data_IF_650098744442
#
_entry.id   IF_650098744442
#
_cell.length_a   1.000
_cell.length_b   1.000
_cell.length_c   1.000
_cell.angle_alpha   90.00
_cell.angle_beta   90.00
_cell.angle_gamma   90.00
#
_symmetry.space_group_name_H-M   'P 1'
#
loop_
_entity.id
_entity.type
_entity.pdbx_description
1 polymer ?
#
# COMPACT_ATOMS: atom_id res chain seq x y z
N UNK A 1 11.93 -21.12 -11.15
CA UNK A 1 12.46 -19.83 -11.41
C UNK A 1 11.97 -19.10 -12.27
N UNK A 2 12.06 -17.41 -12.20
CA UNK A 2 11.60 -16.56 -13.03
C UNK A 2 12.84 -16.26 -13.72
N UNK A 3 12.64 -16.02 -15.29
CA UNK A 3 13.12 -15.16 -16.16
C UNK A 3 14.19 -13.72 -15.53
N UNK A 4 15.35 -13.50 -16.17
CA UNK A 4 14.97 -11.84 -16.05
C UNK A 4 14.20 -11.46 -17.02
N UNK A 5 14.17 -9.91 -16.63
CA UNK A 5 13.15 -9.25 -17.28
C UNK A 5 13.68 -8.98 -18.73
N UNK A 6 12.91 -9.06 -19.68
CA UNK A 6 12.96 -9.52 -20.92
C UNK A 6 12.54 -8.47 -21.32
N UNK A 7 12.87 -7.12 -22.49
CA UNK A 7 12.84 -6.36 -23.04
C UNK A 7 11.51 -6.63 -24.48
N UNK A 8 10.44 -5.99 -24.23
CA UNK A 8 9.25 -6.09 -25.51
C UNK A 8 8.93 -5.30 -26.15
N UNK A 9 9.05 -4.87 -27.36
CA UNK A 9 8.39 -4.11 -28.32
C UNK A 9 6.84 -4.24 -28.42
N UNK A 10 6.25 -2.97 -27.68
CA UNK A 10 4.87 -2.59 -27.58
C UNK A 10 4.41 -2.07 -28.57
N UNK A 11 4.71 -1.16 -29.11
CA UNK A 11 4.84 -0.09 -30.50
C UNK A 11 6.28 0.88 -30.79
N UNK A 12 6.11 1.24 -32.05
CA UNK A 12 7.55 2.16 -32.37
C UNK A 12 8.11 3.12 -31.18
N UNK A 13 9.18 2.70 -30.91
CA UNK A 13 9.51 3.55 -29.86
C UNK A 13 9.01 3.35 -28.65
N UNK A 14 8.50 2.21 -27.93
CA UNK A 14 7.72 2.19 -26.69
C UNK A 14 7.90 0.56 -26.09
N UNK A 15 9.26 0.31 -25.35
CA UNK A 15 9.88 -0.74 -25.03
C UNK A 15 9.14 -0.62 -23.31
N UNK A 16 8.54 -2.22 -22.99
CA UNK A 16 8.29 -2.75 -22.16
C UNK A 16 8.86 -3.71 -21.48
N UNK A 17 8.91 -4.36 -20.54
CA UNK A 17 9.94 -5.33 -19.53
C UNK A 17 8.44 -6.73 -19.43
N UNK A 18 8.94 -8.00 -19.80
CA UNK A 18 8.19 -8.93 -19.10
C UNK A 18 9.18 -10.28 -18.25
N UNK A 19 8.43 -11.39 -17.40
CA UNK A 19 9.17 -12.27 -17.07
C UNK A 19 8.05 -13.12 -17.44
N UNK A 20 9.09 -14.28 -17.28
CA UNK A 20 8.03 -15.45 -17.96
C UNK A 20 8.88 -16.64 -16.88
N UNK A 21 7.99 -17.50 -16.30
CA UNK A 21 7.93 -18.39 -15.40
C UNK A 21 7.18 -19.52 -15.57
N UNK A 22 8.02 -20.69 -15.68
CA UNK A 22 7.28 -21.84 -15.71
C UNK A 22 6.44 -21.91 -14.37
N UNK A 23 5.22 -22.00 -14.65
CA UNK A 23 4.43 -23.21 -13.42
C UNK A 23 3.20 -24.51 -13.93
N UNK A 24 3.67 -25.54 -14.78
CA UNK A 24 3.89 -26.47 -14.83
C UNK A 24 4.54 -27.16 -15.77
N UNK A 25 5.37 -28.22 -15.73
CA UNK A 25 6.32 -29.00 -16.33
C UNK A 25 6.06 -30.74 -15.71
N UNK A 26 5.43 -30.95 -16.36
CA UNK A 26 4.97 -32.74 -16.68
C UNK A 26 5.42 -33.58 -17.26
N UNK A 27 6.79 -33.26 -18.18
CA UNK A 27 7.03 -33.93 -19.10
C UNK A 27 6.58 -34.08 -20.50
N UNK A 28 4.87 -34.15 -20.55
CA UNK A 28 4.10 -34.13 -21.35
C UNK A 28 3.35 -32.34 -21.85
N UNK A 29 2.91 -31.75 -20.88
CA UNK A 29 2.49 -30.47 -21.01
C UNK A 29 3.70 -29.41 -20.22
N UNK A 30 4.03 -28.48 -21.28
CA UNK A 30 4.83 -26.92 -20.41
C UNK A 30 3.63 -26.01 -20.31
N UNK A 31 3.13 -25.57 -19.43
CA UNK A 31 2.60 -24.13 -19.04
C UNK A 31 3.77 -23.14 -18.28
N UNK A 32 3.47 -22.09 -19.29
CA UNK A 32 4.36 -20.53 -18.77
C UNK A 32 3.68 -19.79 -18.58
N UNK A 33 3.93 -18.83 -17.28
CA UNK A 33 3.15 -18.05 -16.85
C UNK A 33 4.01 -16.43 -17.25
N UNK A 34 3.44 -15.59 -18.25
CA UNK A 34 4.35 -14.38 -18.66
C UNK A 34 3.50 -13.37 -18.01
N UNK A 35 4.19 -12.49 -17.49
CA UNK A 35 3.28 -11.54 -16.59
C UNK A 35 2.60 -10.24 -18.22
N UNK A 36 1.98 -9.51 -17.24
CA UNK A 36 1.97 -8.15 -18.20
C UNK A 36 3.12 -7.30 -18.47
N UNK A 37 3.08 -6.58 -19.62
CA UNK A 37 4.22 -5.80 -19.97
C UNK A 37 3.85 -4.58 -19.14
N UNK A 38 5.14 -4.64 -17.95
CA UNK A 38 5.43 -3.41 -17.16
C UNK A 38 6.40 -2.35 -18.35
N UNK A 39 6.46 -1.24 -17.63
CA UNK A 39 7.04 -0.22 -18.03
C UNK A 39 8.62 -0.37 -17.35
N UNK A 40 8.92 -0.42 -18.46
CA UNK A 40 10.94 -0.30 -18.35
C UNK A 40 11.52 1.04 -17.52
N UNK A 41 11.61 1.17 -15.76
CA UNK A 41 12.08 1.54 -15.09
C UNK A 41 13.27 2.22 -15.66
N UNK A 42 14.36 1.90 -16.73
CA UNK A 42 15.28 2.48 -17.22
C UNK A 42 14.61 3.75 -18.03
N UNK A 43 13.76 3.54 -18.86
CA UNK A 43 13.60 4.08 -19.94
C UNK A 43 12.04 4.32 -19.79
N UNK A 44 11.26 4.87 -19.03
CA UNK A 44 9.55 4.71 -18.60
C UNK A 44 8.80 5.79 -19.52
N UNK A 45 7.86 4.71 -19.97
CA UNK A 45 6.74 5.54 -20.92
C UNK A 45 5.81 6.53 -20.08
N UNK A 46 6.13 7.01 -19.25
CA UNK A 46 5.81 7.77 -18.16
C UNK A 46 6.45 7.78 -17.00
N UNK A 47 6.38 9.67 -16.61
CA UNK A 47 7.15 9.83 -15.01
C UNK A 47 6.73 9.11 -14.08
N UNK A 48 6.96 8.35 -13.01
CA UNK A 48 6.23 8.22 -12.24
C UNK A 48 7.45 8.33 -10.91
N UNK A 49 8.30 9.56 -11.13
CA UNK A 49 9.27 9.92 -10.05
C UNK A 49 9.45 11.44 -10.39
N UNK A 50 9.65 12.56 -9.29
CA UNK A 50 9.93 13.92 -9.40
C UNK A 50 11.54 14.12 -7.91
N UNK A 51 12.18 14.82 -8.51
CA UNK A 51 12.45 14.49 -10.24
C UNK A 51 12.48 13.27 -11.02
N UNK A 52 11.64 13.70 -12.42
CA UNK A 52 12.12 12.33 -13.22
C UNK A 52 13.14 11.96 -13.61
N UNK A 53 14.53 12.41 -13.64
CA UNK A 53 15.75 11.52 -13.05
C UNK A 53 15.99 10.45 -11.97
N UNK A 54 15.17 10.46 -11.13
CA UNK A 54 15.53 9.70 -10.20
C UNK A 54 14.95 7.98 -10.70
N UNK A 55 14.14 8.00 -11.76
CA UNK A 55 13.58 6.56 -11.62
C UNK A 55 15.00 5.91 -12.53
N UNK A 56 15.88 6.51 -13.28
CA UNK A 56 17.19 5.82 -13.74
C UNK A 56 18.40 5.21 -12.83
N UNK A 57 18.21 6.16 -11.83
CA UNK A 57 19.10 5.82 -10.56
C UNK A 57 18.45 4.90 -9.79
N UNK A 58 16.86 5.17 -9.59
CA UNK A 58 16.20 3.97 -8.76
C UNK A 58 16.79 2.42 -9.59
N UNK A 59 16.70 2.21 -10.96
CA UNK A 59 17.25 1.27 -11.77
C UNK A 59 18.03 1.03 -11.48
N UNK A 60 19.33 2.04 -11.75
CA UNK A 60 20.64 1.59 -11.64
C UNK A 60 21.32 0.94 -9.71
N UNK A 61 20.19 1.11 -9.21
CA UNK A 61 20.63 0.71 -7.74
C UNK A 61 20.04 -0.22 -7.11
N UNK A 62 19.25 -0.44 -7.97
CA UNK A 62 18.01 -1.57 -7.26
C UNK A 62 17.18 -2.50 -8.14
N UNK A 63 17.84 -2.28 -9.07
CA UNK A 63 17.55 -2.83 -10.67
C UNK A 63 15.63 -2.53 -10.74
N UNK A 64 15.28 -3.60 -11.78
CA UNK A 64 13.59 -3.07 -12.24
C UNK A 64 12.51 -2.13 -11.30
N UNK A 65 12.60 -1.41 -11.29
CA UNK A 65 11.08 -1.26 -10.70
C UNK A 65 9.48 -1.01 -10.77
N UNK A 66 8.63 -1.76 -10.70
CA UNK A 66 8.06 -2.26 -11.12
C UNK A 66 6.60 -1.26 -10.33
N UNK A 67 6.05 -0.15 -11.05
CA UNK A 67 5.29 0.35 -11.23
C UNK A 67 4.01 -0.37 -10.77
N UNK A 68 3.80 -0.58 -9.88
CA UNK A 68 2.45 -1.81 -9.65
C UNK A 68 1.18 -1.56 -10.32
N UNK A 69 0.85 -1.78 -11.10
CA UNK A 69 -0.73 -1.92 -11.59
C UNK A 69 -1.87 -2.46 -11.19
N UNK A 70 -2.94 -1.89 -11.22
CA UNK A 70 -4.22 -3.32 -10.32
C UNK A 70 -4.28 -4.52 -11.06
N UNK A 71 -3.13 -5.20 -9.79
CA UNK A 71 -3.18 -6.59 -10.17
C UNK A 71 -5.41 -7.13 -9.67
N UNK A 72 -5.90 -7.47 -10.84
CA UNK A 72 -7.49 -7.91 -10.60
C UNK A 72 -7.08 -9.35 -10.47
N UNK A 73 -7.13 -10.44 -9.07
CA UNK A 73 -7.58 -11.43 -9.04
C UNK A 73 -7.19 -12.60 -10.11
N UNK A 74 -6.47 -13.50 -9.95
CA UNK A 74 -6.79 -14.82 -10.76
C UNK A 74 -8.06 -15.66 -10.10
N UNK A 75 -8.46 -16.42 -11.04
CA UNK A 75 -9.15 -17.70 -10.58
C UNK A 75 -8.60 -18.93 -11.07
N UNK A 76 -7.56 -18.70 -11.82
CA UNK A 76 -6.63 -20.13 -11.88
C UNK A 76 -5.67 -20.09 -10.22
N UNK A 77 -5.66 -21.28 -9.66
CA UNK A 77 -5.03 -21.21 -8.31
C UNK A 77 -3.92 -21.73 -8.97
N UNK A 78 -3.51 -22.27 -9.87
CA UNK A 78 -2.07 -22.58 -10.28
C UNK A 78 -0.99 -20.96 -10.17
N UNK A 79 -1.85 -20.41 -10.37
CA UNK A 79 -0.79 -19.06 -10.59
C UNK A 79 -0.67 -18.22 -9.56
N UNK A 80 -1.22 -18.64 -8.35
CA UNK A 80 -1.46 -17.82 -7.10
C UNK A 80 0.36 -17.82 -6.70
N UNK A 81 0.77 -18.86 -6.48
CA UNK A 81 2.60 -18.87 -6.47
C UNK A 81 3.52 -18.10 -7.15
N UNK A 82 3.43 -17.70 -8.45
CA UNK A 82 4.26 -16.83 -9.43
C UNK A 82 3.48 -15.53 -9.07
N UNK A 83 2.12 -15.61 -9.11
CA UNK A 83 1.40 -14.22 -8.41
C UNK A 83 1.86 -13.04 -7.14
N UNK A 84 1.90 -14.22 -6.01
CA UNK A 84 2.88 -13.71 -4.63
C UNK A 84 3.78 -13.18 -4.97
N UNK A 85 4.91 -14.13 -5.49
CA UNK A 85 6.36 -14.06 -5.41
C UNK A 85 6.61 -12.67 -6.46
N UNK A 86 6.19 -12.36 -7.59
CA UNK A 86 6.01 -11.21 -7.89
C UNK A 86 5.69 -9.58 -7.05
N UNK A 87 4.56 -10.13 -6.76
CA UNK A 87 3.69 -9.09 -5.39
C UNK A 87 4.91 -8.60 -4.53
N UNK A 88 5.80 -10.05 -4.14
CA UNK A 88 6.43 -9.55 -2.93
C UNK A 88 7.92 -9.12 -3.41
N UNK A 89 8.22 -9.46 -4.69
CA UNK A 89 9.98 -8.71 -5.27
C UNK A 89 9.26 -7.00 -5.86
N UNK A 90 8.01 -7.31 -5.95
CA UNK A 90 7.84 -5.52 -6.79
C UNK A 90 7.47 -4.84 -4.98
N UNK A 91 6.88 -5.16 -3.53
CA UNK A 91 6.75 -4.66 -2.71
C UNK A 91 8.46 -4.74 -1.98
N UNK A 92 8.99 -5.38 -1.81
CA UNK A 92 10.75 -5.37 -2.21
C UNK A 92 11.25 -4.11 -2.44
N UNK A 93 11.42 -4.11 -3.52
CA UNK A 93 11.25 -3.17 -4.47
C UNK A 93 11.22 -1.61 -4.16
N UNK A 94 10.03 -1.37 -3.82
CA UNK A 94 9.52 -0.17 -2.92
C UNK A 94 10.15 0.12 -2.16
N UNK A 95 9.76 -0.88 -1.10
CA UNK A 95 10.79 -0.59 0.81
C UNK A 95 12.33 -0.92 0.53
N UNK A 96 13.05 -0.87 -0.25
CA UNK A 96 14.66 -1.18 -0.91
C UNK A 96 14.68 0.60 -1.27
N UNK A 97 14.05 0.85 -1.95
CA UNK A 97 14.15 2.31 -2.23
C UNK A 97 14.01 3.70 -1.39
N UNK A 98 12.32 3.40 -0.74
CA UNK A 98 11.97 3.77 0.33
C UNK A 98 13.11 3.88 1.23
N UNK A 99 13.56 2.42 1.83
CA UNK A 99 14.40 3.24 2.77
C UNK A 99 16.01 3.76 2.23
N UNK A 100 16.35 3.75 1.58
CA UNK A 100 17.29 4.49 0.50
C UNK A 100 17.01 6.27 0.50
N UNK A 101 15.76 6.60 0.33
CA UNK A 101 15.49 8.14 -0.02
C UNK A 101 15.67 8.43 1.78
N UNK A 102 14.51 7.69 2.71
CA UNK A 102 14.19 7.77 3.76
C UNK A 102 15.72 8.24 4.68
N UNK A 103 16.90 7.38 4.38
CA UNK A 103 18.35 7.64 4.75
C UNK A 103 19.20 8.62 4.42
N UNK A 104 18.79 9.25 3.14
CA UNK A 104 19.59 10.01 1.89
C UNK A 104 19.69 11.30 2.92
N UNK A 105 18.66 11.87 3.49
CA UNK A 105 17.74 13.15 3.95
C UNK A 105 17.27 13.29 5.28
N UNK A 106 17.13 14.37 5.73
CA UNK A 106 16.29 14.83 7.17
C UNK A 106 15.07 15.27 6.42
N UNK A 107 14.26 14.47 6.36
CA UNK A 107 12.38 14.77 5.71
C UNK A 107 11.82 15.34 6.47
N UNK A 108 11.12 16.27 6.55
CA UNK A 108 10.25 17.19 7.51
C UNK A 108 8.66 16.23 7.61
N UNK A 109 8.30 15.35 6.53
CA UNK A 109 7.56 14.39 6.43
C UNK A 109 8.22 13.56 5.46
N UNK A 110 8.19 12.13 5.57
CA UNK A 110 8.10 11.17 4.77
C UNK A 110 7.04 9.78 5.10
N UNK A 111 6.47 9.56 3.58
CA UNK A 111 5.29 8.77 3.42
C UNK A 111 5.79 7.76 2.66
N UNK A 112 5.46 6.09 3.30
CA UNK A 112 6.26 4.60 2.80
C UNK A 112 4.46 4.30 2.45
N UNK A 113 4.13 4.50 1.38
CA UNK A 113 3.09 2.87 1.07
C UNK A 113 3.12 1.45 0.77
N UNK A 114 2.42 0.73 2.11
CA UNK A 114 2.72 -0.79 1.68
C UNK A 114 1.52 -1.49 1.04
N UNK A 115 1.37 -1.77 -0.16
CA UNK A 115 0.21 -2.60 -0.93
C UNK A 115 0.13 -4.13 -0.52
N UNK A 116 1.29 -4.82 -0.67
CA UNK A 116 1.22 -5.93 -0.48
C UNK A 116 0.15 -6.62 0.25
N UNK A 117 -0.28 -6.20 1.77
CA UNK A 117 -1.51 -6.93 2.38
C UNK A 117 -2.45 -7.06 1.72
N UNK A 118 -2.67 -5.82 1.12
CA UNK A 118 -3.73 -5.53 0.49
C UNK A 118 -4.11 -6.36 -0.63
N UNK A 119 -2.98 -6.62 -1.75
CA UNK A 119 -3.16 -7.16 -2.72
C UNK A 119 -2.70 -8.86 -2.24
N UNK A 120 -2.61 -9.51 -1.23
CA UNK A 120 -2.40 -10.71 -0.87
C UNK A 120 -3.77 -10.87 -0.16
N UNK A 121 -4.36 -10.50 0.28
CA UNK A 121 -5.45 -10.54 1.50
C UNK A 121 -6.73 -10.95 0.31
N UNK A 122 -6.89 -10.03 -0.89
CA UNK A 122 -8.05 -9.89 -1.52
C UNK A 122 -8.35 -11.32 -2.64
N UNK A 123 -7.20 -12.04 -2.79
CA UNK A 123 -7.31 -13.38 -3.54
C UNK A 123 -7.45 -14.44 -2.22
N UNK A 124 -7.07 -14.31 -1.11
CA UNK A 124 -6.72 -15.09 0.14
C UNK A 124 -7.96 -15.01 0.86
N UNK A 125 -8.54 -13.98 1.38
CA UNK A 125 -9.22 -13.57 2.59
C UNK A 125 -10.11 -14.55 3.12
N UNK A 126 -11.20 -15.36 2.94
CA UNK A 126 -12.06 -16.59 2.61
C UNK A 126 -11.72 -17.79 3.42
N UNK A 127 -9.73 -17.76 3.10
CA UNK A 127 -9.47 -19.07 3.55
C UNK A 127 -8.86 -18.92 5.11
N UNK A 128 -8.25 -17.72 5.15
CA UNK A 128 -8.63 -16.98 6.79
C UNK A 128 -9.68 -17.61 7.70
N UNK A 129 -10.88 -16.84 7.15
CA UNK A 129 -12.12 -16.98 8.23
C UNK A 129 -12.83 -18.54 8.18
N UNK A 130 -12.26 -19.03 7.40
CA UNK A 130 -12.56 -20.91 7.59
C UNK A 130 -13.88 -20.76 6.95
N UNK A 131 -14.80 -19.80 6.44
CA UNK A 131 -16.32 -19.74 5.85
C UNK A 131 -16.46 -19.57 4.41
N UNK A 132 -16.40 -20.88 3.98
CA UNK A 132 -16.14 -21.40 2.61
C UNK A 132 -17.83 -22.09 1.97
N UNK A 133 -18.02 -21.65 0.70
CA UNK A 133 -18.72 -22.46 0.01
C UNK A 133 -18.00 -23.60 -0.77
N UNK A 134 -18.58 -24.83 -1.00
CA UNK A 134 -17.91 -26.28 -1.56
C UNK A 134 -17.97 -25.91 -2.94
N UNK A 135 -18.73 -25.35 -3.18
CA UNK A 135 -18.96 -25.09 -4.72
C UNK A 135 -17.55 -24.39 -5.25
N UNK A 136 -16.85 -23.49 -4.31
CA UNK A 136 -15.43 -22.55 -4.63
C UNK A 136 -14.39 -23.45 -4.90
N UNK A 137 -14.42 -24.55 -3.91
CA UNK A 137 -13.15 -26.07 -3.92
C UNK A 137 -13.06 -27.23 -5.04
N UNK A 138 -14.78 -27.38 -5.63
CA UNK A 138 -14.74 -28.29 -6.76
C UNK A 138 -13.80 -27.76 -7.55
N UNK A 139 -12.77 -28.84 -7.91
CA UNK A 139 -11.77 -29.14 -8.68
C UNK A 139 -10.48 -28.29 -8.02
N UNK A 140 -10.37 -28.02 -6.67
CA UNK A 140 -9.41 -26.86 -6.11
C UNK A 140 -8.57 -28.18 -5.40
N UNK A 141 -7.38 -27.95 -6.11
CA UNK A 141 -6.27 -29.28 -5.63
C UNK A 141 -5.40 -29.33 -4.12
N UNK A 142 -6.18 -29.74 -2.94
CA UNK A 142 -5.53 -30.32 -1.85
C UNK A 142 -5.50 -29.25 -0.75
N UNK A 143 -6.39 -29.08 -0.10
CA UNK A 143 -6.51 -28.20 1.14
C UNK A 143 -5.21 -27.93 1.74
N UNK A 144 -4.44 -28.79 1.80
CA UNK A 144 -3.38 -28.19 2.37
C UNK A 144 -2.61 -27.45 1.69
N UNK A 145 -2.28 -27.42 0.49
CA UNK A 145 -1.71 -25.96 -1.09
C UNK A 145 -2.49 -24.57 -0.25
N UNK A 146 -3.73 -24.87 -0.22
CA UNK A 146 -4.51 -23.83 -0.19
C UNK A 146 -4.36 -23.18 1.08
N UNK A 147 -3.96 -23.91 2.45
CA UNK A 147 -3.54 -22.97 3.57
C UNK A 147 -2.01 -22.55 3.40
N UNK A 148 -1.31 -23.67 3.19
CA UNK A 148 -0.06 -22.88 2.57
C UNK A 148 0.57 -21.69 1.84
N UNK A 149 -0.64 -21.96 0.33
CA UNK A 149 -0.02 -20.48 -0.58
C UNK A 149 -0.89 -19.62 -0.60
N UNK A 150 -2.04 -19.36 0.36
CA UNK A 150 -2.74 -18.63 0.33
C UNK A 150 -2.92 -17.81 1.60
N UNK A 151 -3.30 -19.03 2.73
CA UNK A 151 -3.29 -18.08 4.28
C UNK A 151 -2.22 -17.82 4.29
N UNK A 152 -1.00 -18.41 4.33
CA UNK A 152 0.36 -18.54 4.77
C UNK A 152 0.83 -17.25 3.49
N UNK A 153 0.54 -17.04 2.31
CA UNK A 153 0.58 -15.45 1.76
C UNK A 153 0.30 -14.06 2.57
N UNK A 154 -0.80 -14.23 2.97
CA UNK A 154 -1.36 -13.28 3.61
C UNK A 154 -0.72 -12.79 5.13
N UNK A 155 0.21 -14.19 5.76
CA UNK A 155 0.89 -13.83 7.08
C UNK A 155 2.35 -13.38 6.73
N UNK A 156 3.19 -14.00 5.81
CA UNK A 156 3.80 -13.45 5.05
C UNK A 156 3.99 -11.71 4.39
N UNK A 157 2.77 -11.35 4.29
CA UNK A 157 3.17 -10.08 3.95
C UNK A 157 3.18 -9.16 5.07
N UNK A 158 2.35 -9.67 6.30
CA UNK A 158 2.30 -8.70 7.08
C UNK A 158 3.82 -8.98 8.03
N UNK A 159 4.57 -10.18 8.26
CA UNK A 159 5.76 -10.49 8.38
C UNK A 159 6.63 -9.06 7.56
N UNK A 160 6.43 -9.53 6.34
CA UNK A 160 7.54 -8.75 5.78
C UNK A 160 7.33 -6.97 5.46
N UNK A 161 6.14 -6.61 5.83
CA UNK A 161 5.91 -5.08 6.06
C UNK A 161 5.97 -4.90 7.41
N UNK A 162 6.51 -5.86 8.45
CA UNK A 162 6.78 -5.56 9.82
C UNK A 162 8.72 -5.46 9.63
N UNK A 163 9.03 -6.01 8.92
CA UNK A 163 10.60 -6.47 8.90
C UNK A 163 10.88 -5.01 7.87
N UNK A 164 10.29 -4.79 7.23
CA UNK A 164 10.80 -3.21 6.23
C UNK A 164 10.64 -1.88 7.13
N UNK A 165 9.32 -2.17 7.56
CA UNK A 165 8.92 -1.02 8.60
C UNK A 165 11.02 -0.88 9.12
N UNK A 166 10.71 -2.27 10.47
CA UNK A 166 11.61 -2.38 11.33
C UNK A 166 13.16 -2.27 11.04
N UNK A 167 13.21 -2.01 9.19
CA UNK A 167 14.87 -1.85 8.68
C UNK A 167 14.88 -0.35 8.85
N UNK A 168 13.70 0.67 8.32
CA UNK A 168 13.25 1.86 7.95
C UNK A 168 13.29 2.56 9.73
N UNK A 169 13.54 1.89 10.69
CA UNK A 169 13.13 2.48 12.25
C UNK A 169 14.46 2.66 13.30
N UNK A 170 15.57 2.08 12.15
CA UNK A 170 16.83 1.63 12.64
C UNK A 170 17.70 2.79 13.10
N UNK A 171 17.06 3.96 12.12
CA UNK A 171 17.68 5.41 12.08
C UNK A 171 16.62 6.59 12.83
N UNK A 172 15.51 5.75 13.27
CA UNK A 172 14.12 6.65 14.02
C UNK A 172 14.80 7.14 15.04
N UNK A 173 14.65 8.20 15.86
CA UNK A 173 14.38 8.98 17.05
C UNK A 173 13.09 9.53 17.53
N UNK A 174 12.57 8.55 18.40
CA UNK A 174 11.15 8.95 19.33
C UNK A 174 11.50 10.11 19.56
N UNK A 175 12.12 10.82 20.57
CA UNK A 175 12.50 11.97 21.21
C UNK A 175 12.03 13.33 20.01
N UNK A 176 12.59 12.82 18.72
CA UNK A 176 12.60 14.05 18.00
C UNK A 176 11.29 13.41 16.82
N UNK A 177 11.06 12.36 16.34
CA UNK A 177 10.56 12.24 15.17
C UNK A 177 8.79 11.13 15.86
N UNK A 178 7.89 11.40 14.95
CA UNK A 178 6.70 10.99 14.80
C UNK A 178 6.79 9.91 13.93
N UNK A 179 6.29 8.71 14.50
CA UNK A 179 5.55 7.36 13.49
C UNK A 179 4.44 7.29 13.32
N UNK A 180 3.54 7.51 12.49
CA UNK A 180 1.97 7.02 12.27
C UNK A 180 1.83 5.81 11.51
N UNK A 181 1.75 4.83 11.51
CA UNK A 181 0.93 3.93 10.96
C UNK A 181 -0.41 4.01 10.50
N UNK A 182 -0.88 4.22 9.37
CA UNK A 182 -2.37 4.25 9.35
C UNK A 182 -2.79 3.15 8.19
N UNK A 183 -3.86 2.30 8.22
CA UNK A 183 -4.79 2.17 6.58
C UNK A 183 -5.55 2.14 7.05
N UNK A 184 -6.44 2.65 5.38
CA UNK A 184 -7.80 2.71 5.25
C UNK A 184 -8.68 2.15 5.05
N UNK A 185 -8.71 1.01 5.22
CA UNK A 185 -9.69 0.05 5.65
C UNK A 185 -8.76 -1.10 6.00
N UNK A 186 -9.53 -2.25 6.32
CA UNK A 186 -9.32 -3.46 6.79
C UNK A 186 -9.81 -4.85 6.21
N UNK A 187 -9.99 -5.74 6.50
CA UNK A 187 -10.43 -7.30 5.64
C UNK A 187 -11.45 -7.68 6.20
N UNK A 188 -12.53 -8.44 5.14
CA UNK A 188 -13.86 -9.10 5.78
C UNK A 188 -13.59 -10.24 4.16
N UNK A 189 -14.28 -11.21 4.68
CA UNK A 189 -15.04 -11.83 3.54
C UNK A 189 -15.68 -11.58 2.71
N UNK A 190 -15.70 -11.66 1.70
CA UNK A 190 -16.33 -10.64 0.23
C UNK A 190 -17.91 -11.76 0.48
N UNK A 191 -18.83 -11.03 0.61
CA UNK A 191 -20.26 -11.49 0.48
C UNK A 191 -20.75 -12.06 -1.02
N UNK A 192 -20.09 -11.54 -2.29
CA UNK A 192 -20.26 -11.90 -3.36
C UNK A 192 -19.78 -13.33 -4.26
N UNK A 193 -20.52 -13.66 -5.54
CA UNK A 193 -20.68 -14.90 -5.92
C UNK A 193 -18.85 -15.05 -6.49
N UNK A 194 -18.20 -13.76 -6.69
CA UNK A 194 -17.27 -13.42 -7.73
C UNK A 194 -15.81 -12.97 -7.13
N UNK A 195 -14.61 -13.84 -8.17
CA UNK A 195 -13.28 -13.52 -8.04
C UNK A 195 -12.52 -12.85 -6.38
N UNK A 196 -13.01 -12.11 -5.92
CA UNK A 196 -12.27 -11.28 -4.61
C UNK A 196 -12.71 -12.97 -3.46
N UNK A 197 -11.82 -12.90 -2.73
CA UNK A 197 -11.97 -13.57 -1.45
C UNK A 197 -11.76 -12.99 -0.68
N UNK A 198 -11.04 -11.99 -0.11
CA UNK A 198 -11.49 -10.88 0.60
C UNK A 198 -11.68 -9.59 -0.14
N UNK A 199 -12.91 -8.81 0.63
CA UNK A 199 -13.78 -7.37 0.56
C UNK A 199 -13.06 -6.61 1.61
N UNK A 200 -13.50 -5.52 1.68
CA UNK A 200 -13.17 -4.06 2.54
C UNK A 200 -14.15 -3.88 3.70
N UNK A 201 -13.87 -3.99 4.90
CA UNK A 201 -13.95 -3.42 6.43
C UNK A 201 -13.45 -1.99 6.33
N UNK A 202 -14.81 -1.00 6.62
CA UNK A 202 -13.98 -0.03 6.91
C UNK A 202 -13.35 -0.04 8.07
N UNK A 203 -13.13 -0.06 8.94
CA UNK A 203 -12.58 -0.47 10.12
C UNK A 203 -10.80 -0.65 9.80
N UNK A 204 -9.92 0.65 9.33
CA UNK A 204 -8.50 0.32 9.72
C UNK A 204 -7.87 0.31 10.84
N UNK A 205 -6.30 0.55 10.63
CA UNK A 205 -5.42 0.34 11.96
C UNK A 205 -4.93 2.02 11.54
N UNK A 206 -5.05 2.59 13.07
CA UNK A 206 -4.24 3.39 13.57
C UNK A 206 -2.81 3.37 14.74
N UNK A 207 -1.52 3.82 14.51
CA UNK A 207 -1.07 3.68 15.64
C UNK A 207 -0.13 4.73 15.41
N UNK A 208 0.43 5.75 16.55
CA UNK A 208 1.67 6.76 16.17
C UNK A 208 2.22 6.75 17.06
N UNK A 209 3.06 7.02 17.22
CA UNK A 209 4.64 7.15 18.09
C UNK A 209 5.64 7.98 18.42
N UNK A 210 6.60 8.45 19.14
CA UNK A 210 7.39 9.25 19.15
C UNK A 210 7.18 10.92 19.36
N UNK A 211 7.97 11.94 19.64
CA UNK A 211 7.79 13.10 19.44
C UNK A 211 6.60 13.47 20.62
N UNK A 212 5.62 14.30 20.66
CA UNK A 212 4.73 15.07 22.04
C UNK A 212 4.03 13.92 22.16
N UNK A 213 4.08 12.69 21.50
CA UNK A 213 2.88 11.81 21.16
C UNK A 213 2.56 10.69 23.03
N UNK A 214 1.59 11.08 23.84
CA UNK A 214 1.12 10.28 24.99
C UNK A 214 1.45 9.08 24.63
N UNK A 215 2.24 8.18 25.80
CA UNK A 215 2.20 6.66 25.64
C UNK A 215 0.35 6.18 26.47
N UNK A 216 -0.45 6.44 25.29
CA UNK A 216 -1.68 6.01 26.11
C UNK A 216 -1.77 4.60 25.28
N UNK A 217 -2.75 4.10 26.10
CA UNK A 217 -3.42 2.75 25.53
C UNK A 217 -4.76 2.59 24.46
N UNK A 218 -5.21 2.29 23.74
CA UNK A 218 -6.24 2.55 22.52
C UNK A 218 -7.71 2.70 22.99
N UNK A 219 -7.74 1.84 23.99
CA UNK A 219 -9.12 1.57 24.66
C UNK A 219 -9.48 2.93 25.45
N UNK A 220 -8.10 3.65 25.80
CA UNK A 220 -8.60 5.16 26.94
C UNK A 220 -8.47 6.18 26.04
N UNK A 221 -7.90 6.19 25.04
CA UNK A 221 -7.99 7.21 23.60
C UNK A 221 -9.48 6.97 23.09
N UNK A 222 -9.40 6.07 22.79
CA UNK A 222 -10.94 5.71 22.00
C UNK A 222 -12.14 6.49 23.21
N UNK A 223 -12.36 5.80 24.35
CA UNK A 223 -13.16 6.31 25.24
C UNK A 223 -13.26 7.03 25.69
N UNK A 224 -12.45 8.25 25.67
CA UNK A 224 -12.68 9.92 26.38
C UNK A 224 -12.98 10.63 25.29
N UNK A 225 -13.99 10.17 23.99
CA UNK A 225 -13.70 10.72 22.74
C UNK A 225 -15.73 10.89 22.36
N UNK A 226 -16.63 12.62 22.33
CA UNK A 226 -17.60 11.99 22.24
C UNK A 226 -17.88 11.98 20.54
N UNK A 227 -16.74 11.31 19.65
CA UNK A 227 -16.78 11.02 18.34
C UNK A 227 -16.41 9.88 17.74
N UNK A 228 -16.66 9.28 16.76
CA UNK A 228 -15.57 8.41 16.39
C UNK A 228 -14.51 9.12 15.19
N UNK A 229 -13.43 8.27 15.59
CA UNK A 229 -12.30 9.09 15.05
C UNK A 229 -12.32 8.02 13.73
N UNK A 230 -11.97 9.27 12.42
CA UNK A 230 -12.19 9.29 10.99
C UNK A 230 -10.60 8.96 10.16
N UNK A 231 -10.77 8.77 9.44
CA UNK A 231 -9.73 8.86 8.32
C UNK A 231 -9.41 10.24 7.81
N UNK A 232 -10.44 10.97 7.70
CA UNK A 232 -10.09 12.24 7.46
C UNK A 232 -10.00 12.91 8.01
N UNK A 233 -9.50 12.80 9.93
CA UNK A 233 -8.77 13.15 10.60
C UNK A 233 -7.10 13.39 11.02
N UNK A 234 -6.88 12.58 9.91
CA UNK A 234 -5.46 12.33 10.01
C UNK A 234 -4.43 13.25 9.24
N UNK A 235 -5.14 14.21 8.13
CA UNK A 235 -4.25 15.35 7.25
C UNK A 235 -4.30 16.24 8.40
N UNK A 236 -5.28 16.81 8.76
CA UNK A 236 -5.42 17.67 9.98
C UNK A 236 -4.29 17.63 11.32
N UNK A 237 -4.25 16.32 11.38
CA UNK A 237 -3.66 16.11 12.67
C UNK A 237 -1.47 15.87 12.31
N UNK A 238 -1.30 15.63 11.04
CA UNK A 238 -0.10 15.61 10.23
C UNK A 238 0.13 17.25 10.25
N UNK A 239 -0.67 17.68 9.94
CA UNK A 239 -0.27 19.84 9.62
C UNK A 239 0.00 20.13 11.07
N UNK A 240 -0.79 19.70 11.76
CA UNK A 240 -0.26 20.20 13.14
C UNK A 240 0.71 19.76 14.22
N UNK A 241 1.09 18.36 14.06
CA UNK A 241 2.22 17.84 14.74
C UNK A 241 3.94 18.78 13.48
N UNK A 242 3.58 18.91 12.46
CA UNK A 242 4.23 19.98 11.54
C UNK A 242 4.35 21.37 11.75
N UNK A 243 3.31 22.21 12.63
CA UNK A 243 3.28 23.52 12.93
C UNK A 243 3.03 24.12 11.41
N UNK A 244 2.16 23.50 10.55
CA UNK A 244 1.20 24.01 9.64
C UNK A 244 0.06 24.08 9.48
N UNK A 245 -0.55 25.47 9.68
CA UNK A 245 -2.20 25.38 9.00
C UNK A 245 -2.94 24.47 8.76
N UNK A 246 -4.17 24.62 9.33
CA UNK A 246 -4.83 23.59 8.79
C UNK A 246 -6.38 24.55 7.39
N UNK A 247 -6.51 24.16 5.93
CA UNK A 247 -7.33 25.10 5.41
C UNK A 247 -8.89 24.91 6.57
N UNK A 248 -9.63 25.82 6.20
CA UNK A 248 -10.59 26.18 6.90
C UNK A 248 -11.80 25.36 6.20
N UNK A 249 -11.76 24.93 5.00
CA UNK A 249 -12.24 23.65 4.49
C UNK A 249 -12.15 22.27 4.89
N UNK A 250 -10.86 21.88 5.16
CA UNK A 250 -10.61 21.10 5.34
C UNK A 250 -11.50 20.24 6.56
N UNK A 251 -12.07 19.17 6.40
CA UNK A 251 -13.24 17.98 6.77
C UNK A 251 -11.92 17.60 8.18
N UNK A 252 -12.58 16.93 9.38
CA UNK A 252 -12.20 16.15 10.09
C UNK A 252 -11.65 17.02 11.50
N UNK A 253 -11.51 16.31 12.95
CA UNK A 253 -11.18 17.09 13.92
C UNK A 253 -9.51 16.62 14.23
N UNK A 254 -9.20 17.69 15.47
CA UNK A 254 -7.89 17.73 16.23
C UNK A 254 -7.93 16.71 17.49
N UNK A 255 -7.04 15.88 17.52
CA UNK A 255 -6.84 14.87 18.27
C UNK A 255 -6.24 15.30 19.92
N UNK A 256 -6.03 16.44 20.22
CA UNK A 256 -5.19 17.06 21.02
C UNK A 256 -4.70 16.40 22.72
N UNK A 257 -5.88 14.83 22.85
CA UNK A 257 -5.67 14.11 23.35
C UNK A 257 -4.83 13.58 23.47
N UNK A 258 -3.89 12.98 22.31
CA UNK A 258 -2.90 11.92 21.98
C UNK A 258 -1.89 12.80 22.21
N UNK A 259 -1.95 14.36 22.32
CA UNK A 259 -0.41 15.27 22.44
C UNK A 259 -0.03 15.24 24.18
N UNK A 260 1.16 15.68 24.47
CA UNK A 260 1.26 16.23 25.92
C UNK A 260 0.82 17.45 26.05
N UNK A 261 0.36 17.69 27.25
CA UNK A 261 -0.33 19.07 27.99
C UNK A 261 1.08 20.39 27.22
N UNK A 262 2.39 20.19 27.38
CA UNK A 262 2.98 21.32 27.14
C UNK A 262 3.01 21.57 25.67
N UNK A 263 3.17 20.56 24.80
CA UNK A 263 2.78 20.66 23.21
C UNK A 263 1.63 21.48 22.89
N UNK A 264 0.45 20.60 23.42
CA UNK A 264 -1.14 21.39 23.26
C UNK A 264 -0.84 22.85 23.25
N UNK A 265 0.01 23.39 24.47
CA UNK A 265 0.02 24.79 25.09
C UNK A 265 0.78 25.71 24.15
N UNK A 266 2.07 25.05 23.53
CA UNK A 266 2.76 25.69 22.95
C UNK A 266 2.66 25.67 21.68
N UNK A 267 1.72 25.19 20.93
CA UNK A 267 1.61 24.30 19.47
C UNK A 267 -0.32 24.09 19.20
N UNK A 268 -0.54 25.82 19.27
CA UNK A 268 -2.19 26.45 18.94
C UNK A 268 -2.04 25.97 17.12
N UNK A 269 -2.95 25.43 17.15
CA UNK A 269 -3.60 25.11 15.75
C UNK A 269 -3.49 26.35 14.81
N UNK A 270 -2.91 27.18 13.68
CA UNK A 270 -3.36 28.15 12.44
C UNK A 270 -4.22 27.48 11.65
N UNK A 271 -5.15 28.45 11.04
CA UNK A 271 -5.81 28.15 9.65
C UNK A 271 -5.60 29.23 8.54
N UNK A 272 -5.50 28.53 7.58
CA UNK A 272 -5.69 29.32 6.25
C UNK A 272 -7.44 29.25 5.63
N UNK A 273 -7.73 29.99 4.26
CA UNK A 273 -8.65 29.58 4.01
C UNK A 273 -8.76 28.17 3.34
N UNK A 274 -8.04 27.92 2.32
CA UNK A 274 -8.09 26.93 1.59
C UNK A 274 -6.31 26.75 1.15
N UNK A 275 -6.03 25.03 1.37
CA UNK A 275 -4.63 24.69 0.14
C UNK A 275 -4.95 24.55 -0.84
N UNK A 276 -6.30 24.65 -1.14
CA UNK A 276 -6.43 24.32 -2.51
C UNK A 276 -6.34 25.67 -3.41
N UNK A 277 -5.67 25.97 -4.39
CA UNK A 277 -5.00 26.96 -5.66
C UNK A 277 -6.34 26.62 -6.50
N UNK A 278 -6.70 27.76 -6.97
CA UNK A 278 -7.75 28.02 -8.03
C UNK A 278 -6.43 27.31 -9.08
N UNK A 279 -7.05 26.44 -9.77
CA UNK A 279 -6.27 25.79 -10.81
C UNK A 279 -5.04 26.25 -12.04
N UNK A 280 -3.93 26.38 -11.01
CA UNK A 280 -2.89 26.61 -11.89
C UNK A 280 -2.38 26.03 -12.99
N UNK A 281 -2.80 25.07 -13.75
CA UNK A 281 -2.73 24.63 -14.83
C UNK A 281 -1.69 23.36 -14.61
N UNK A 282 -1.83 22.70 -13.45
CA UNK A 282 -1.22 21.48 -13.36
C UNK A 282 -2.27 20.50 -14.05
N UNK A 283 -1.64 19.78 -14.96
CA UNK A 283 -2.30 18.65 -15.50
C UNK A 283 -2.93 17.66 -14.68
N UNK A 284 -4.46 17.95 -14.75
CA UNK A 284 -5.63 17.28 -14.35
C UNK A 284 -4.85 15.75 -15.04
N UNK A 285 -4.73 14.89 -14.90
CA UNK A 285 -4.68 13.60 -15.37
C UNK A 285 -5.46 13.14 -14.95
N UNK A 286 -7.20 12.44 -15.83
CA UNK A 286 -8.36 12.32 -15.79
C UNK A 286 -8.13 11.38 -14.64
N UNK A 287 -8.82 11.05 -14.00
CA UNK A 287 -9.13 10.38 -12.46
C UNK A 287 -9.36 9.11 -13.46
N UNK A 288 -8.68 7.99 -13.43
CA UNK A 288 -9.22 6.90 -14.14
C UNK A 288 -10.65 6.56 -13.44
N UNK A 289 -11.83 5.86 -14.63
CA UNK A 289 -13.34 5.24 -13.77
C UNK A 289 -12.51 3.66 -12.43
N UNK A 290 -11.80 3.34 -12.50
CA UNK A 290 -11.77 2.55 -11.81
C UNK A 290 -11.00 3.25 -10.36
N UNK A 291 -10.05 4.16 -10.66
CA UNK A 291 -9.90 4.89 -9.52
C UNK A 291 -10.82 5.14 -8.59
N UNK A 292 -12.09 6.27 -9.21
CA UNK A 292 -13.22 6.44 -8.88
C UNK A 292 -14.10 5.43 -7.81
N UNK A 293 -14.41 4.22 -8.76
CA UNK A 293 -14.93 2.93 -7.92
C UNK A 293 -14.10 2.83 -6.83
N UNK A 294 -12.72 2.68 -6.98
CA UNK A 294 -11.46 2.47 -5.42
C UNK A 294 -11.89 3.35 -4.97
N UNK A 295 -12.01 4.61 -4.81
CA UNK A 295 -12.34 5.40 -3.96
C UNK A 295 -13.70 5.50 -3.04
N UNK A 296 -14.55 4.89 -4.07
CA UNK A 296 -15.91 4.95 -3.36
C UNK A 296 -16.05 3.48 -2.61
N UNK A 297 -15.39 2.42 -3.02
CA UNK A 297 -15.35 1.17 -2.22
C UNK A 297 -14.35 1.59 -0.77
N UNK A 298 -13.23 2.63 -1.14
CA UNK A 298 -12.88 2.91 0.41
C UNK A 298 -13.86 3.96 1.33
N UNK A 299 -14.61 4.43 0.81
CA UNK A 299 -15.42 5.52 1.68
C UNK A 299 -14.67 6.35 1.41
N UNK A 300 -13.78 6.94 0.35
CA UNK A 300 -13.62 8.27 0.51
C UNK A 300 -14.29 9.51 -0.80
N UNK A 301 -15.27 9.04 -1.07
CA UNK A 301 -16.23 9.46 -1.84
C UNK A 301 -17.64 8.62 -1.71
N UNK A 302 -19.07 9.25 -1.28
CA UNK A 302 -20.36 9.09 -1.55
C UNK A 302 -20.97 8.83 -3.07
#
# INVERSE_FOLDING_TARGET
EWTDFIPVQVSPGVVGVVQIKPIQLDGENVKLYITPIFSDSSNPVYNFTFPATLAKDITRLFGQYLVEMTWMSTKDIILIPAIKELLIYTENQKSKVGKALFDERQWDLFIQIFTLTDRLQHPAWRFREGNFPEKYFKGLYNEEIIQKEAVGAIDEAYIKADIWLGDMLRNFNPQKDVLIIVSDHGFTAGTGEYILSGDHRLEGIYVVWGGPVKALNSVDFMKNQSSTKSIKDITKNILYLMGLPTGADMIGEFWFDLYDESWVESHQPTTIPTYDKEDQGGTQHPIDPSSLEQLKGLGYLE
#
